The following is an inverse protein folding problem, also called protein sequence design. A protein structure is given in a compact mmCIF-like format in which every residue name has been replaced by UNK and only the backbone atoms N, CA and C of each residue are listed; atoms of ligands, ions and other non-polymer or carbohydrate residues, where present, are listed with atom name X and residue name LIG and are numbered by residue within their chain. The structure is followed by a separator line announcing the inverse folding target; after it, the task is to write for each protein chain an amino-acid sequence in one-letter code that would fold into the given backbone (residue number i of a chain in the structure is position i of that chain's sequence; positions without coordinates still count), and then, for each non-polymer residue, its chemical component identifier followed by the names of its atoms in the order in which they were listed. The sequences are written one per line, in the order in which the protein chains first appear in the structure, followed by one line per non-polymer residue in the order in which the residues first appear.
data_IF_384523133375
#
_entry.id   IF_384523133375
#
_cell.length_a   1.000
_cell.length_b   1.000
_cell.length_c   1.000
_cell.angle_alpha   90.00
_cell.angle_beta   90.00
_cell.angle_gamma   90.00
#
_symmetry.space_group_name_H-M   'P 1'
#
loop_
_entity.id
_entity.type
_entity.pdbx_description
1 polymer ?
#
# COMPACT_ATOMS: atom_id res chain seq x y z
N UNK A 1 96.56 24.66 2.37
CA UNK A 1 95.35 23.88 1.68
C UNK A 1 94.89 22.84 2.32
N UNK A 2 93.31 22.80 2.73
CA UNK A 2 92.72 21.54 3.63
C UNK A 2 92.24 20.75 2.42
N UNK A 3 92.28 19.28 2.44
CA UNK A 3 91.27 18.38 1.93
C UNK A 3 90.26 18.39 2.53
N UNK A 4 88.67 18.37 2.02
CA UNK A 4 87.49 18.53 2.05
C UNK A 4 86.93 16.76 1.97
N UNK A 5 86.80 15.64 2.58
CA UNK A 5 86.24 14.48 3.01
C UNK A 5 84.21 15.19 2.58
N UNK A 6 83.67 14.57 1.58
CA UNK A 6 82.34 14.55 1.35
C UNK A 6 81.82 13.33 1.98
N UNK A 7 81.30 13.58 2.85
CA UNK A 7 79.48 12.69 3.03
C UNK A 7 78.68 12.35 2.63
N UNK A 8 78.45 11.24 2.36
CA UNK A 8 76.85 11.03 2.00
C UNK A 8 75.46 11.67 2.89
N UNK A 9 74.60 12.09 2.01
CA UNK A 9 73.33 12.87 2.05
C UNK A 9 72.22 11.93 1.94
N UNK A 10 71.58 11.52 3.15
CA UNK A 10 70.90 10.80 3.97
C UNK A 10 69.64 11.61 3.59
N UNK A 11 68.30 11.37 2.49
CA UNK A 11 67.34 11.49 2.79
C UNK A 11 66.15 12.03 3.36
N UNK A 12 65.89 13.04 4.67
CA UNK A 12 64.94 13.26 5.56
C UNK A 12 63.87 13.10 4.71
N UNK A 13 62.86 11.96 5.46
CA UNK A 13 61.68 11.33 4.69
C UNK A 13 60.69 12.63 5.27
N UNK A 14 60.06 13.13 4.79
CA UNK A 14 58.83 14.09 5.35
C UNK A 14 58.16 13.65 5.74
N UNK A 15 57.29 14.05 7.27
CA UNK A 15 55.92 13.23 7.95
C UNK A 15 55.21 13.26 6.76
N UNK A 16 54.81 11.95 6.48
CA UNK A 16 53.03 11.91 5.54
C UNK A 16 51.79 12.85 6.35
N UNK A 17 51.41 13.40 5.93
CA UNK A 17 50.26 14.03 6.33
C UNK A 17 48.73 12.96 5.92
N UNK A 18 48.29 12.62 7.07
CA UNK A 18 47.18 12.02 6.87
C UNK A 18 45.68 12.60 6.47
N UNK A 19 45.59 12.94 4.99
CA UNK A 19 44.71 13.69 4.83
C UNK A 19 43.66 12.90 4.85
N UNK A 20 42.26 13.64 5.60
CA UNK A 20 41.31 12.84 5.91
C UNK A 20 40.33 12.85 4.38
N UNK A 21 39.58 11.43 4.27
CA UNK A 21 39.62 11.10 3.00
C UNK A 21 37.99 12.11 2.68
N UNK A 22 38.19 12.23 1.35
CA UNK A 22 37.12 13.02 0.76
C UNK A 22 35.37 12.88 1.13
N UNK A 23 34.85 13.78 1.38
CA UNK A 23 33.69 13.81 1.53
C UNK A 23 33.10 12.75 0.78
N UNK A 24 32.47 11.35 1.58
CA UNK A 24 31.79 10.57 0.56
C UNK A 24 31.24 10.57 -0.77
N UNK A 25 31.77 10.49 -2.12
CA UNK A 25 30.96 10.59 -2.73
C UNK A 25 29.61 10.43 -3.03
N UNK A 26 28.42 10.55 -2.92
CA UNK A 26 27.21 10.33 -3.52
C UNK A 26 27.18 9.01 -3.70
N UNK A 27 26.11 7.87 -3.11
CA UNK A 27 26.23 6.56 -3.32
C UNK A 27 25.81 6.52 -4.87
N UNK A 28 26.71 5.94 -5.79
CA UNK A 28 26.96 5.55 -7.16
C UNK A 28 26.24 4.33 -7.43
N UNK A 29 24.87 4.54 -8.70
CA UNK A 29 23.75 3.55 -8.85
C UNK A 29 22.96 4.28 -8.73
N UNK A 30 22.22 3.26 -9.17
CA UNK A 30 20.69 3.38 -9.98
C UNK A 30 19.57 2.51 -9.50
N UNK A 31 18.48 2.43 -8.61
CA UNK A 31 17.55 1.04 -8.22
C UNK A 31 15.98 1.53 -8.76
N UNK A 32 15.16 0.66 -8.20
CA UNK A 32 14.01 0.80 -8.91
C UNK A 32 13.25 0.70 -7.77
N UNK A 33 12.33 1.81 -7.66
CA UNK A 33 11.14 2.18 -6.77
C UNK A 33 9.45 1.53 -7.19
N UNK A 34 8.71 0.83 -6.45
CA UNK A 34 7.33 0.37 -7.15
C UNK A 34 6.85 1.00 -5.48
N UNK A 35 5.93 2.17 -6.15
CA UNK A 35 4.88 2.11 -4.97
C UNK A 35 3.61 1.75 -5.22
N UNK A 36 2.61 1.16 -4.60
CA UNK A 36 1.86 0.23 -4.85
C UNK A 36 0.63 0.67 -4.28
N UNK A 37 -0.57 0.76 -4.61
CA UNK A 37 -1.69 1.25 -4.68
C UNK A 37 -3.06 -0.11 -4.05
N UNK A 38 -3.61 -0.32 -3.09
CA UNK A 38 -3.92 -1.62 -2.40
C UNK A 38 -5.61 -0.74 -1.83
N UNK A 39 -6.84 -1.52 -1.88
CA UNK A 39 -7.74 -1.42 -0.98
C UNK A 39 -7.38 -2.31 0.42
N UNK A 40 -8.07 -1.95 1.39
CA UNK A 40 -7.70 -2.69 2.37
C UNK A 40 -7.55 -4.37 2.22
N UNK A 41 -8.72 -4.97 1.57
CA UNK A 41 -9.01 -6.23 1.08
C UNK A 41 -7.63 -6.43 0.18
N UNK A 42 -6.54 -6.06 -0.25
CA UNK A 42 -5.49 -6.26 -1.15
C UNK A 42 -5.49 -5.77 -2.62
N UNK A 43 -7.19 -5.45 -3.15
CA UNK A 43 -7.32 -5.26 -4.25
C UNK A 43 -6.88 -4.19 -4.88
N UNK A 44 -6.02 -4.49 -6.47
CA UNK A 44 -5.08 -3.03 -6.95
C UNK A 44 -6.07 -1.71 -7.14
N UNK A 45 -5.82 -0.76 -6.85
CA UNK A 45 -6.51 0.76 -7.09
C UNK A 45 -5.49 1.40 -8.37
N UNK A 46 -5.90 1.46 -9.51
CA UNK A 46 -5.18 1.69 -10.93
C UNK A 46 -5.20 3.50 -10.79
N UNK A 47 -5.04 4.21 -11.42
CA UNK A 47 -4.96 5.56 -11.41
C UNK A 47 -4.94 6.40 -10.97
N UNK A 48 -3.81 6.02 -9.76
CA UNK A 48 -3.67 6.78 -8.03
C UNK A 48 -2.12 7.64 -8.93
N UNK A 49 -2.21 9.18 -8.90
CA UNK A 49 -0.97 9.44 -8.69
C UNK A 49 -0.73 9.92 -7.55
N UNK A 50 0.82 9.80 -7.63
CA UNK A 50 1.77 9.28 -6.66
C UNK A 50 3.00 10.01 -6.66
N UNK A 51 3.75 9.88 -6.05
CA UNK A 51 4.89 11.22 -5.54
C UNK A 51 6.07 10.21 -5.27
N UNK A 52 7.43 10.61 -5.18
CA UNK A 52 8.60 9.97 -4.79
C UNK A 52 9.51 11.16 -4.50
N UNK A 53 9.60 11.89 -3.41
CA UNK A 53 10.68 12.73 -3.28
C UNK A 53 12.37 12.20 -2.48
N UNK A 54 13.44 12.09 -3.07
CA UNK A 54 14.80 12.07 -2.56
C UNK A 54 14.90 13.38 -1.61
N UNK A 55 15.55 12.59 -0.20
CA UNK A 55 15.74 13.64 0.88
C UNK A 55 17.08 13.64 1.42
N UNK A 56 17.32 14.77 1.40
CA UNK A 56 19.15 14.70 1.73
C UNK A 56 19.19 15.85 3.07
N UNK A 57 20.19 15.61 3.47
CA UNK A 57 21.24 14.57 3.95
C UNK A 57 20.51 13.17 4.20
N UNK A 58 21.00 12.27 3.92
CA UNK A 58 20.50 10.78 4.44
C UNK A 58 21.56 10.27 3.74
N UNK A 59 22.05 8.81 5.17
CA UNK A 59 22.33 7.50 4.82
C UNK A 59 21.55 6.59 4.47
N UNK A 60 21.60 6.21 3.14
CA UNK A 60 20.20 5.01 2.88
C UNK A 60 20.74 3.77 3.63
N UNK A 61 22.15 3.59 4.12
CA UNK A 61 22.44 2.35 4.86
C UNK A 61 21.75 2.02 6.56
N UNK A 62 21.38 3.68 6.93
CA UNK A 62 21.28 4.07 8.16
C UNK A 62 19.43 3.55 8.44
N UNK A 63 18.88 3.37 7.09
CA UNK A 63 17.39 3.05 6.91
C UNK A 63 16.56 3.95 7.96
N UNK A 64 16.95 5.18 7.95
CA UNK A 64 16.72 6.69 8.83
C UNK A 64 16.61 7.53 8.02
N UNK A 65 15.54 8.85 8.26
CA UNK A 65 15.84 9.84 7.58
C UNK A 65 16.24 10.74 8.70
N UNK A 66 17.15 12.18 8.50
CA UNK A 66 17.14 12.49 10.09
C UNK A 66 16.25 13.69 9.70
N UNK A 67 16.14 14.41 11.16
CA UNK A 67 15.34 15.77 11.62
C UNK A 67 16.26 16.70 10.18
N UNK A 68 15.44 17.78 10.11
CA UNK A 68 15.98 18.61 9.35
C UNK A 68 16.36 18.48 7.85
N UNK A 69 16.14 16.96 7.23
CA UNK A 69 15.98 17.28 5.83
C UNK A 69 15.50 17.42 4.69
N UNK A 70 15.88 17.75 3.86
CA UNK A 70 15.05 18.65 2.71
C UNK A 70 14.34 17.51 1.29
N UNK A 71 13.66 17.88 1.07
CA UNK A 71 13.31 17.30 -0.46
C UNK A 71 14.16 18.05 -1.76
N UNK A 72 15.33 17.12 -1.90
CA UNK A 72 15.83 18.12 -3.45
C UNK A 72 15.62 17.39 -4.87
N UNK A 73 14.73 16.39 -4.88
CA UNK A 73 14.43 16.01 -6.30
C UNK A 73 12.62 15.29 -6.14
N UNK A 74 11.52 15.66 -6.53
CA UNK A 74 10.70 15.36 -6.88
C UNK A 74 10.23 14.59 -7.85
N UNK A 75 9.84 13.31 -8.40
CA UNK A 75 9.27 12.84 -9.21
C UNK A 75 7.45 12.07 -9.01
N UNK A 76 6.82 12.70 -9.59
CA UNK A 76 5.63 11.78 -9.99
C UNK A 76 5.13 10.73 -10.96
N UNK A 77 4.06 9.83 -10.89
CA UNK A 77 3.43 9.12 -11.75
C UNK A 77 1.94 8.89 -11.17
N UNK A 78 1.41 7.92 -12.37
CA UNK A 78 0.51 7.23 -12.11
C UNK A 78 0.50 5.91 -12.33
N UNK A 79 -0.16 5.20 -11.47
CA UNK A 79 -0.48 3.70 -11.02
C UNK A 79 -1.15 3.31 -12.42
N UNK A 80 -0.32 2.07 -12.79
CA UNK A 80 -1.22 1.44 -13.68
C UNK A 80 -2.32 0.56 -13.20
N UNK A 81 -2.78 -0.33 -14.29
CA UNK A 81 -3.84 -1.17 -14.11
C UNK A 81 -3.42 -2.17 -13.17
N UNK A 82 -2.45 -2.37 -12.17
CA UNK A 82 -2.34 -3.56 -11.24
C UNK A 82 -1.90 -2.30 -10.23
N UNK A 83 -2.06 -0.95 -10.00
CA UNK A 83 -1.89 -0.35 -8.87
C UNK A 83 -0.40 -0.11 -8.84
N UNK A 84 0.46 -0.32 -9.60
CA UNK A 84 1.54 -0.27 -9.28
C UNK A 84 2.02 1.04 -10.16
N UNK A 85 3.37 1.89 -9.55
CA UNK A 85 3.89 3.00 -10.13
C UNK A 85 5.42 2.54 -10.37
N UNK A 86 5.97 2.67 -11.12
CA UNK A 86 7.73 2.43 -11.39
C UNK A 86 8.74 3.14 -11.60
N UNK A 87 9.66 3.66 -10.43
CA UNK A 87 10.71 4.30 -10.55
C UNK A 87 12.35 3.99 -11.06
N UNK A 88 12.73 4.65 -11.94
CA UNK A 88 14.36 4.32 -11.86
C UNK A 88 14.90 5.60 -11.56
N UNK A 89 15.84 4.93 -10.27
CA UNK A 89 15.89 6.67 -9.20
C UNK A 89 17.32 6.53 -8.81
N UNK A 90 18.23 7.22 -8.09
CA UNK A 90 19.40 6.82 -7.90
C UNK A 90 19.48 6.52 -6.48
N UNK A 91 20.36 5.54 -6.20
CA UNK A 91 20.55 5.29 -4.51
C UNK A 91 20.25 6.00 -3.59
N UNK A 92 19.26 6.33 -2.65
CA UNK A 92 19.44 7.36 -1.70
C UNK A 92 17.99 7.03 -0.51
N UNK A 93 17.51 7.96 0.53
CA UNK A 93 16.71 7.92 0.79
C UNK A 93 15.10 8.66 0.42
N UNK A 94 13.98 7.85 0.48
CA UNK A 94 12.80 8.43 -0.43
C UNK A 94 11.73 8.65 0.53
N UNK A 95 10.89 9.78 0.39
CA UNK A 95 9.40 10.32 1.03
C UNK A 95 8.10 9.69 -0.28
N UNK A 96 7.23 9.15 -0.19
CA UNK A 96 6.79 8.81 -0.78
C UNK A 96 5.08 9.15 -0.38
N UNK A 97 4.34 9.20 -1.22
CA UNK A 97 2.48 9.51 -0.97
C UNK A 97 1.87 9.71 -2.18
N UNK A 98 0.54 10.16 -2.07
CA UNK A 98 -0.17 10.28 -3.38
C UNK A 98 -0.73 12.22 -3.83
N UNK A 99 -0.70 12.56 -4.78
CA UNK A 99 -1.18 13.37 -4.64
C UNK A 99 -2.74 13.32 -4.38
N UNK A 100 -3.96 14.41 -5.73
CA UNK A 100 -5.06 14.26 -5.35
C UNK A 100 -5.53 12.55 -5.63
N UNK A 101 -6.29 12.05 -4.44
CA UNK A 101 -7.17 10.52 -5.01
C UNK A 101 -7.99 10.59 -5.91
N UNK A 102 -7.29 9.30 -6.96
CA UNK A 102 -8.75 9.31 -7.84
C UNK A 102 -10.48 9.41 -7.02
N UNK A 103 -11.09 10.03 -8.13
CA UNK A 103 -12.28 9.90 -7.77
C UNK A 103 -13.13 8.55 -6.90
N UNK A 104 -14.30 8.50 -6.21
CA UNK A 104 -14.59 7.45 -5.87
C UNK A 104 -13.50 6.44 -4.92
N UNK A 105 -12.86 7.00 -4.40
CA UNK A 105 -11.28 6.04 -3.67
C UNK A 105 -11.36 7.03 -2.33
N UNK A 106 -11.19 6.46 -1.15
CA UNK A 106 -10.76 7.08 -0.53
C UNK A 106 -9.46 6.66 0.41
N UNK A 107 -8.32 7.09 0.78
CA UNK A 107 -7.29 7.20 0.93
C UNK A 107 -7.08 6.90 2.57
N UNK A 108 -6.44 5.47 3.25
CA UNK A 108 -6.36 5.26 4.69
C UNK A 108 -5.06 6.87 5.40
N UNK A 109 -5.07 7.44 5.96
CA UNK A 109 -4.28 8.16 7.06
C UNK A 109 -2.98 6.83 7.21
N UNK A 110 -1.92 7.14 6.85
CA UNK A 110 -1.01 6.09 6.97
C UNK A 110 0.29 6.96 7.73
N UNK A 111 0.07 8.53 7.83
CA UNK A 111 1.53 8.80 7.97
C UNK A 111 2.55 9.07 6.92
N UNK A 112 3.63 9.69 7.18
CA UNK A 112 4.81 9.78 5.86
C UNK A 112 5.57 8.61 6.00
N UNK A 113 5.06 7.98 4.77
CA UNK A 113 6.11 6.83 4.56
C UNK A 113 7.26 7.23 3.53
N UNK A 114 7.98 6.09 4.05
CA UNK A 114 10.05 6.66 3.75
C UNK A 114 10.17 4.50 3.20
N UNK A 115 10.80 5.19 2.39
CA UNK A 115 11.78 4.04 1.33
C UNK A 115 13.64 4.60 0.92
N UNK A 116 13.89 3.16 0.79
CA UNK A 116 15.66 3.58 1.24
C UNK A 116 15.98 2.35 0.04
N UNK A 117 16.81 2.85 -0.82
CA UNK A 117 17.89 2.29 -1.63
C UNK A 117 19.24 2.33 -1.25
N UNK A 118 19.71 0.98 -0.87
CA UNK A 118 21.23 1.03 -0.32
C UNK A 118 22.02 0.30 -1.50
N UNK A 119 21.48 -0.35 -2.41
CA UNK A 119 22.44 -0.61 -3.23
C UNK A 119 22.15 -0.96 -5.01
N UNK A 120 23.08 -0.83 -5.85
CA UNK A 120 22.72 -0.68 -7.10
C UNK A 120 21.64 -1.69 -7.74
N UNK A 121 21.04 -1.27 -8.22
CA UNK A 121 19.99 -2.47 -8.70
C UNK A 121 18.81 -3.05 -7.77
N UNK A 122 18.88 -2.55 -6.81
CA UNK A 122 18.02 -2.53 -5.31
C UNK A 122 16.01 -2.32 -6.20
N UNK A 123 15.91 -3.40 -5.44
CA UNK A 123 14.00 -3.08 -5.89
C UNK A 123 14.15 -2.58 -4.64
N UNK A 124 12.91 -1.50 -3.97
CA UNK A 124 12.38 -1.06 -3.09
C UNK A 124 11.17 -1.20 -3.49
N UNK A 125 10.20 -1.34 -2.31
CA UNK A 125 8.52 -1.33 -2.45
C UNK A 125 8.22 -0.51 -1.27
N UNK A 126 6.86 0.18 -1.98
CA UNK A 126 6.35 0.96 -0.69
C UNK A 126 4.84 0.68 -1.06
N UNK A 127 3.51 0.92 -0.04
CA UNK A 127 2.07 0.61 0.04
C UNK A 127 1.36 1.65 0.31
N UNK A 128 0.55 2.42 -0.46
CA UNK A 128 -0.60 2.95 -0.20
C UNK A 128 -1.52 2.26 0.19
N UNK A 129 -2.66 2.98 1.35
CA UNK A 129 -3.72 1.88 1.30
C UNK A 129 -5.02 2.55 0.99
N UNK A 130 -6.21 2.21 0.85
CA UNK A 130 -7.17 3.06 0.58
C UNK A 130 -8.45 2.07 1.25
N UNK A 131 -9.35 2.39 1.38
CA UNK A 131 -10.83 1.98 2.10
C UNK A 131 -10.96 1.11 0.53
N UNK A 132 -12.02 0.45 1.03
CA UNK A 132 -12.84 -0.72 -0.47
C UNK A 132 -13.46 0.85 -1.59
N UNK A 133 -13.67 0.64 -2.65
CA UNK A 133 -14.26 1.41 -3.26
C UNK A 133 -15.75 1.49 -2.96
N UNK A 134 -16.07 2.74 -2.68
CA UNK A 134 -17.49 2.54 -2.43
C UNK A 134 -18.76 1.75 -3.40
N UNK A 135 -18.78 1.02 -3.13
CA UNK A 135 -19.58 0.04 -3.77
C UNK A 135 -20.68 0.16 -4.79
N UNK A 136 -21.08 -0.07 -5.78
CA UNK A 136 -22.01 0.44 -6.26
C UNK A 136 -23.77 0.72 -5.80
N UNK A 137 -24.25 1.65 -6.20
CA UNK A 137 -25.13 1.97 -5.06
C UNK A 137 -26.19 1.02 -4.28
N UNK A 138 -26.77 -0.23 -5.15
CA UNK A 138 -26.98 -1.17 -4.60
C UNK A 138 -26.04 -2.01 -3.29
N UNK A 139 -24.91 -2.26 -3.50
CA UNK A 139 -24.04 -2.70 -2.87
C UNK A 139 -23.68 -2.44 -1.75
N UNK A 140 -23.44 -0.99 -1.32
CA UNK A 140 -22.57 -0.19 -0.09
C UNK A 140 -23.27 -0.91 1.26
N UNK A 141 -22.64 -1.53 2.12
CA UNK A 141 -22.89 -1.81 3.56
C UNK A 141 -24.53 -0.87 3.92
N UNK A 142 -24.11 0.33 4.20
CA UNK A 142 -25.31 0.95 4.39
C UNK A 142 -26.83 0.98 3.82
N UNK A 143 -26.60 0.98 2.82
CA UNK A 143 -27.84 0.66 1.99
C UNK A 143 -28.73 -0.95 1.97
N UNK A 144 -27.62 -1.77 2.04
CA UNK A 144 -28.13 -3.14 2.80
C UNK A 144 -28.80 -3.12 3.79
N UNK A 145 -28.17 -2.57 5.04
CA UNK A 145 -28.23 -2.61 6.41
C UNK A 145 -30.01 -1.15 6.16
N UNK A 146 -29.79 -0.25 5.75
CA UNK A 146 -31.27 0.47 5.25
C UNK A 146 -32.13 -0.32 4.81
N UNK A 147 -32.65 -1.28 4.10
CA UNK A 147 -33.34 -2.03 3.45
C UNK A 147 -33.72 -3.21 4.24
N UNK A 148 -32.51 -3.73 4.56
CA UNK A 148 -32.92 -4.87 6.04
C UNK A 148 -33.46 -4.06 7.39
N UNK A 149 -35.04 -3.93 7.49
CA UNK A 149 -35.65 -3.45 8.24
C UNK A 149 -35.59 -4.61 9.35
N UNK A 150 -35.36 -4.62 10.58
CA UNK A 150 -35.25 -5.72 11.12
C UNK A 150 -33.64 -6.29 11.50
N UNK A 151 -32.58 -5.56 11.20
CA UNK A 151 -31.40 -6.52 11.95
C UNK A 151 -31.09 -6.42 13.62
N UNK A 152 -32.31 -6.44 14.17
CA UNK A 152 -32.26 -6.45 15.55
C UNK A 152 -31.20 -5.07 16.37
N UNK A 153 -30.20 -5.81 16.84
CA UNK A 153 -28.73 -5.63 17.85
C UNK A 153 -27.84 -5.37 17.32
N UNK A 154 -27.76 -5.61 15.31
CA UNK A 154 -26.60 -5.63 15.17
C UNK A 154 -26.74 -3.69 14.21
N UNK A 155 -27.99 -3.25 14.48
CA UNK A 155 -27.97 -1.81 14.38
C UNK A 155 -27.15 -0.81 14.77
N UNK A 156 -25.82 -1.28 15.73
CA UNK A 156 -25.27 -0.45 16.38
C UNK A 156 -23.98 -1.27 16.09
N UNK A 157 -23.65 -2.19 15.42
CA UNK A 157 -22.71 -2.64 14.83
C UNK A 157 -22.42 -2.38 13.61
N UNK A 158 -20.54 -2.45 12.93
CA UNK A 158 -20.48 -1.90 11.75
C UNK A 158 -20.68 -2.75 10.55
N UNK A 159 -21.35 -2.82 9.63
CA UNK A 159 -21.54 -3.96 8.80
C UNK A 159 -20.32 -3.78 7.68
N UNK A 160 -19.84 -4.92 6.84
CA UNK A 160 -19.01 -5.02 5.83
C UNK A 160 -19.52 -5.85 5.07
N UNK A 161 -19.49 -5.56 3.81
CA UNK A 161 -19.57 -6.61 2.14
C UNK A 161 -18.59 -6.82 1.85
N UNK A 162 -18.41 -7.79 1.80
CA UNK A 162 -17.37 -8.99 1.48
C UNK A 162 -17.03 -9.42 -0.06
N UNK A 163 -18.77 -9.82 -0.49
CA UNK A 163 -19.12 -9.84 -1.89
C UNK A 163 -20.26 -9.43 -2.45
N UNK A 164 -20.06 -8.65 -3.81
CA UNK A 164 -21.29 -8.44 -4.12
C UNK A 164 -21.36 -8.56 -5.72
N UNK A 165 -22.43 -8.72 -6.47
CA UNK A 165 -22.64 -8.42 -7.93
C UNK A 165 -23.63 -7.36 -8.51
N UNK A 166 -24.06 -6.81 -7.54
CA UNK A 166 -25.61 -5.87 -7.49
C UNK A 166 -26.87 -6.35 -7.12
N UNK A 167 -26.85 -7.99 -7.03
CA UNK A 167 -28.30 -8.56 -6.66
C UNK A 167 -28.13 -9.68 -5.69
N UNK A 168 -26.65 -9.89 -5.61
CA UNK A 168 -26.47 -10.42 -4.13
C UNK A 168 -25.32 -10.05 -3.38
N UNK A 169 -25.22 -10.82 -2.57
CA UNK A 169 -24.35 -10.13 -1.48
C UNK A 169 -24.15 -10.65 -0.10
N UNK A 170 -22.68 -11.13 0.41
CA UNK A 170 -22.73 -11.13 1.68
C UNK A 170 -22.31 -9.95 2.16
N UNK A 171 -23.05 -9.74 3.49
CA UNK A 171 -22.40 -8.84 4.43
C UNK A 171 -22.95 -9.87 5.77
N UNK A 172 -22.09 -8.86 6.76
CA UNK A 172 -21.52 -9.32 7.92
C UNK A 172 -21.11 -8.46 8.74
N UNK A 173 -21.67 -8.65 9.87
CA UNK A 173 -21.31 -7.24 11.59
C UNK A 173 -20.24 -7.48 12.78
N UNK A 174 -19.60 -6.86 12.95
CA UNK A 174 -18.46 -6.79 14.12
C UNK A 174 -19.16 -6.92 15.32
N UNK A 175 -19.85 -8.06 15.32
CA UNK A 175 -20.51 -8.52 16.68
C UNK A 175 -20.06 -10.19 17.38
N UNK A 176 -20.38 -10.34 18.38
CA UNK A 176 -19.99 -11.54 18.93
C UNK A 176 -20.78 -12.36 18.07
N UNK A 177 -20.52 -13.64 17.58
CA UNK A 177 -21.36 -14.85 17.09
C UNK A 177 -21.21 -15.18 15.57
N UNK A 178 -21.80 -15.81 14.65
CA UNK A 178 -21.91 -15.80 13.45
C UNK A 178 -22.94 -14.67 12.95
N UNK A 179 -22.71 -13.55 12.35
CA UNK A 179 -23.34 -12.07 12.00
C UNK A 179 -23.42 -12.32 10.59
N UNK A 180 -22.82 -12.82 9.64
CA UNK A 180 -22.85 -13.15 8.32
C UNK A 180 -24.29 -13.21 7.78
N UNK A 181 -24.76 -12.91 6.66
CA UNK A 181 -25.97 -12.93 5.82
C UNK A 181 -25.17 -13.20 4.08
N UNK A 182 -26.40 -14.04 3.73
CA UNK A 182 -26.14 -13.71 2.36
C UNK A 182 -27.37 -13.05 2.01
N UNK A 183 -27.34 -11.78 1.50
CA UNK A 183 -28.75 -10.97 0.93
C UNK A 183 -28.73 -10.94 -0.70
N UNK A 184 -29.85 -10.74 -0.75
CA UNK A 184 -30.23 -10.74 -2.31
C UNK A 184 -30.88 -9.44 -2.74
N UNK A 185 -31.30 -8.64 -3.40
CA UNK A 185 -31.65 -7.90 -4.35
C UNK A 185 -33.57 -7.94 -4.69
N UNK A 186 -34.09 -7.18 -4.22
CA UNK A 186 -35.40 -7.68 -4.46
C UNK A 186 -36.55 -6.58 -5.27
N UNK A 187 -37.72 -6.05 -5.98
CA UNK A 187 -37.94 -4.79 -6.21
C UNK A 187 -38.41 -4.05 -5.06
N UNK A 188 -38.23 -3.94 -3.76
CA UNK A 188 -38.52 -3.70 -2.65
C UNK A 188 -37.02 -2.91 -1.87
N UNK A 189 -36.36 -3.57 -2.31
CA UNK A 189 -34.70 -3.20 -2.00
C UNK A 189 -34.07 -4.84 -1.24
N UNK A 190 -33.10 -4.51 -0.59
CA UNK A 190 -32.51 -5.86 -0.11
C UNK A 190 -33.38 -6.68 0.69
N UNK A 191 -32.77 -8.28 0.94
CA UNK A 191 -33.35 -9.28 1.38
C UNK A 191 -32.49 -9.93 2.19
N UNK A 192 -32.80 -10.24 3.02
CA UNK A 192 -31.83 -11.46 4.06
C UNK A 192 -32.27 -13.04 3.31
N UNK A 193 -31.66 -13.23 1.84
CA UNK A 193 -31.49 -14.63 1.78
C UNK A 193 -31.28 -16.05 3.03
N UNK A 194 -30.22 -15.80 3.48
CA UNK A 194 -30.23 -16.99 4.21
C UNK A 194 -29.43 -16.06 5.79
N UNK A 195 -29.48 -16.44 6.85
CA UNK A 195 -28.76 -16.02 8.44
C UNK A 195 -27.56 -17.36 8.52
N UNK A 196 -26.63 -17.30 8.99
CA UNK A 196 -25.38 -17.97 9.27
C UNK A 196 -25.76 -18.50 10.56
N UNK A 197 -25.34 -20.05 11.30
CA UNK A 197 -26.26 -20.90 9.84
C UNK A 197 -27.07 -21.20 9.70
N UNK A 198 -27.08 -21.76 8.26
CA UNK A 198 -28.11 -22.33 7.62
C UNK A 198 -27.91 -23.85 7.31
N UNK A 199 -29.54 -24.12 6.98
CA UNK A 199 -29.72 -25.33 6.34
C UNK A 199 -29.75 -25.75 4.80
N UNK A 200 -30.21 -24.20 4.12
CA UNK A 200 -30.22 -24.05 2.57
C UNK A 200 -29.30 -24.97 1.80
N UNK A 201 -29.65 -25.83 1.16
CA UNK A 201 -28.97 -26.46 0.26
C UNK A 201 -28.25 -25.89 -0.87
N UNK A 202 -27.23 -26.16 -1.63
CA UNK A 202 -27.05 -25.17 -3.10
C UNK A 202 -27.46 -25.60 -3.81
N UNK A 203 -28.59 -26.75 -4.47
CA UNK A 203 -29.45 -27.17 -5.37
C UNK A 203 -30.25 -26.80 -4.96
N UNK A 204 -31.03 -25.90 -3.97
CA UNK A 204 -31.89 -25.11 -3.85
C UNK A 204 -31.54 -23.50 -4.04
N UNK A 205 -30.29 -22.98 -3.72
CA UNK A 205 -29.69 -21.87 -3.54
C UNK A 205 -29.49 -21.24 -5.30
N UNK A 206 -29.20 -22.45 -6.24
CA UNK A 206 -28.39 -22.41 -7.50
C UNK A 206 -30.32 -22.14 -7.87
N UNK A 207 -30.96 -22.86 -7.65
CA UNK A 207 -32.67 -22.72 -8.34
C UNK A 207 -33.16 -21.45 -8.30
N UNK A 208 -32.66 -20.68 -6.88
CA UNK A 208 -33.09 -19.58 -6.45
C UNK A 208 -32.24 -18.17 -6.95
N UNK A 209 -31.09 -18.86 -7.76
CA UNK A 209 -30.46 -17.99 -8.48
C UNK A 209 -29.15 -17.09 -8.05
N UNK A 210 -29.00 -18.35 -6.88
CA UNK A 210 -27.74 -17.31 -5.85
C UNK A 210 -26.54 -17.73 -6.96
N UNK A 211 -25.65 -17.13 -7.54
CA UNK A 211 -24.13 -16.95 -8.42
C UNK A 211 -23.30 -18.29 -7.54
N UNK A 212 -23.43 -18.91 -8.62
CA UNK A 212 -21.99 -19.52 -8.82
C UNK A 212 -20.45 -19.85 -7.50
N UNK A 213 -19.87 -18.53 -7.95
CA UNK A 213 -19.19 -17.73 -7.04
C UNK A 213 -19.20 -17.96 -5.11
N UNK A 214 -20.78 -17.85 -4.65
CA UNK A 214 -21.44 -18.06 -3.61
C UNK A 214 -21.46 -19.64 -2.84
N UNK A 215 -21.34 -20.72 -3.64
CA UNK A 215 -21.68 -22.32 -3.74
C UNK A 215 -20.89 -22.49 -2.42
N UNK A 216 -20.00 -21.89 -2.04
CA UNK A 216 -18.81 -22.31 -1.20
C UNK A 216 -19.38 -22.54 0.44
N UNK A 217 -20.67 -21.47 0.04
CA UNK A 217 -21.72 -20.86 1.84
C UNK A 217 -22.57 -21.99 1.82
N UNK A 218 -22.91 -22.67 1.17
CA UNK A 218 -24.32 -23.66 0.92
C UNK A 218 -23.57 -25.05 1.35
N UNK A 219 -24.07 -25.81 1.97
CA UNK A 219 -23.90 -26.67 2.32
C UNK A 219 -25.32 -27.74 1.42
N UNK A 220 -25.68 -28.57 2.42
CA UNK A 220 -26.67 -30.09 1.37
C UNK A 220 -27.99 -30.08 1.40
#
# INVERSE_FOLDING_TARGET
MPTSTSAPNVPTAAPTQIVPPPPGNPPQGTGTVVIRTRTLSGTPVPNVPVNLSLIQPCDPSKRDIPLGSNEVLRRDAVTDGNGAATFSVPIGCYHFGMGTPPPGTTPVPEGMHSLFLVRDGELAAGELRFQEPDLPAPCAAQSIVHDLDDIGELGSHNATVTECDGNWAVIAWDAPGDTQRIVRRTPDGWATYVYFPHNVCWTKASADGVPTRLQKYFNC
#
